data_IF_287191425727
#
_entry.id   IF_287191425727
#
_cell.length_a   1.000
_cell.length_b   1.000
_cell.length_c   1.000
_cell.angle_alpha   90.00
_cell.angle_beta   90.00
_cell.angle_gamma   90.00
#
_symmetry.space_group_name_H-M   'P 1'
#
loop_
_entity.id
_entity.type
_entity.pdbx_description
1 polymer ?
#
# COMPACT_ATOMS: atom_id res chain seq x y z
N UNK A 1 4.16 -0.13 18.92
CA UNK A 1 4.04 0.46 17.74
C UNK A 1 4.97 0.62 16.84
N UNK A 2 5.18 0.06 15.37
CA UNK A 2 6.89 0.32 15.16
C UNK A 2 6.14 1.06 13.75
N UNK A 3 6.40 1.67 13.23
CA UNK A 3 6.99 2.69 12.41
C UNK A 3 7.69 2.16 10.84
N UNK A 4 7.30 2.09 9.34
CA UNK A 4 7.71 1.79 8.51
C UNK A 4 7.89 3.13 7.56
N UNK A 5 9.46 3.87 7.13
CA UNK A 5 9.21 4.75 6.28
C UNK A 5 9.47 4.22 4.72
N UNK A 6 8.58 4.65 3.42
CA UNK A 6 8.74 4.00 2.33
C UNK A 6 8.82 5.32 1.75
N UNK A 7 9.88 5.39 0.67
CA UNK A 7 10.31 6.36 -0.32
C UNK A 7 9.93 6.14 -1.43
N UNK A 8 8.63 7.44 -2.04
CA UNK A 8 8.43 7.01 -3.19
C UNK A 8 9.30 8.03 -4.63
N UNK A 9 9.18 7.80 -5.25
CA UNK A 9 10.40 8.44 -6.48
C UNK A 9 8.85 9.29 -7.65
N UNK A 10 7.80 8.64 -7.99
CA UNK A 10 6.81 9.23 -8.55
C UNK A 10 5.99 9.29 -7.96
N UNK A 11 4.53 10.22 -9.11
CA UNK A 11 3.51 10.65 -8.34
C UNK A 11 2.68 9.67 -7.87
N UNK A 12 2.48 8.61 -8.85
CA UNK A 12 1.75 7.83 -8.41
C UNK A 12 2.87 6.42 -8.46
N UNK A 13 2.89 5.53 -7.29
CA UNK A 13 3.82 4.50 -7.50
C UNK A 13 3.34 3.26 -6.15
N UNK A 14 3.17 1.72 -7.02
CA UNK A 14 3.42 0.97 -5.86
C UNK A 14 4.18 0.45 -5.47
N UNK A 15 4.66 0.72 -3.94
CA UNK A 15 6.01 0.12 -3.61
C UNK A 15 5.77 -1.04 -2.46
N UNK A 16 6.32 -2.41 -2.79
CA UNK A 16 5.79 -3.72 -2.02
C UNK A 16 6.78 -3.66 -0.84
N UNK A 17 5.85 -3.18 0.66
CA UNK A 17 6.25 -3.39 1.81
C UNK A 17 6.33 -5.01 2.52
N UNK A 18 5.87 -5.71 1.60
CA UNK A 18 5.41 -6.94 2.56
C UNK A 18 7.27 -7.56 3.05
N UNK A 19 7.89 -7.30 2.54
CA UNK A 19 9.33 -7.95 3.58
C UNK A 19 9.46 -7.26 4.21
N UNK A 20 9.17 -5.88 4.54
CA UNK A 20 9.76 -5.15 5.76
C UNK A 20 8.22 -5.24 6.71
N UNK A 21 7.30 -5.68 6.41
CA UNK A 21 6.04 -5.94 7.39
C UNK A 21 6.25 -7.39 7.81
N UNK A 22 6.20 -8.37 7.24
CA UNK A 22 6.65 -9.41 7.49
C UNK A 22 8.34 -9.60 8.48
N UNK A 23 9.46 -8.71 8.25
CA UNK A 23 10.49 -8.51 9.09
C UNK A 23 9.92 -8.06 10.81
N UNK A 24 8.81 -7.17 10.68
CA UNK A 24 8.01 -6.60 11.57
C UNK A 24 7.53 -7.40 12.71
N UNK A 25 6.64 -7.75 11.94
CA UNK A 25 5.97 -9.29 12.61
C UNK A 25 6.67 -10.39 13.01
N UNK A 26 7.45 -10.77 12.07
CA UNK A 26 8.95 -12.25 13.08
C UNK A 26 9.32 -11.50 14.27
N UNK A 27 9.56 -9.80 14.34
CA UNK A 27 10.40 -9.37 15.42
C UNK A 27 9.53 -9.07 16.74
N UNK A 28 8.14 -9.40 16.17
CA UNK A 28 7.22 -9.04 17.49
C UNK A 28 6.93 -10.16 18.42
N UNK A 29 7.55 -11.13 18.07
CA UNK A 29 7.13 -12.50 18.90
C UNK A 29 5.68 -13.00 19.13
N UNK A 30 4.79 -12.79 17.97
CA UNK A 30 3.51 -12.77 18.28
C UNK A 30 3.48 -14.17 17.21
N UNK A 31 2.72 -15.09 17.99
CA UNK A 31 2.30 -16.63 17.34
C UNK A 31 1.09 -16.40 16.70
N UNK A 32 0.13 -15.82 17.36
CA UNK A 32 -1.23 -15.65 16.68
C UNK A 32 -1.91 -14.61 17.13
N UNK A 33 -2.17 -13.44 16.40
CA UNK A 33 -3.09 -12.49 16.34
C UNK A 33 -3.05 -11.95 15.10
N UNK A 34 -3.26 -10.27 14.98
CA UNK A 34 -3.61 -9.51 13.88
C UNK A 34 -2.34 -8.45 14.18
N UNK A 35 -2.34 -8.21 12.43
CA UNK A 35 -1.57 -7.00 12.77
C UNK A 35 -2.50 -5.82 11.75
N UNK A 36 -2.01 -5.00 12.32
CA UNK A 36 -3.23 -3.67 11.70
C UNK A 36 -2.27 -2.97 10.99
N UNK A 37 -2.44 -2.76 9.31
CA UNK A 37 -1.35 -1.37 9.12
C UNK A 37 -2.35 -0.05 8.79
N UNK A 38 -1.21 0.96 9.11
CA UNK A 38 -2.31 2.27 8.60
C UNK A 38 -1.09 3.28 8.00
N UNK A 39 -1.95 4.00 6.91
CA UNK A 39 -1.04 5.04 6.58
C UNK A 39 -1.78 6.21 7.36
N UNK A 40 -0.71 7.05 7.70
CA UNK A 40 -1.47 8.85 8.49
C UNK A 40 -1.31 9.85 7.30
N UNK A 41 -1.52 9.01 5.77
CA UNK A 41 -1.45 10.18 4.75
C UNK A 41 -2.44 9.87 4.27
N UNK A 42 -3.16 10.88 3.68
CA UNK A 42 -4.32 11.28 3.26
C UNK A 42 -4.57 10.48 1.80
N UNK A 43 -3.35 10.58 0.88
CA UNK A 43 -2.77 10.60 -0.51
C UNK A 43 -2.31 9.50 -0.45
N UNK A 44 -2.06 8.60 0.40
CA UNK A 44 -1.43 7.03 0.09
C UNK A 44 -2.61 6.11 0.73
N UNK A 45 -2.40 4.69 0.40
CA UNK A 45 -3.40 3.97 0.42
C UNK A 45 -2.08 2.65 0.52
N UNK A 46 -3.02 1.62 1.45
CA UNK A 46 -2.55 0.28 1.79
C UNK A 46 -3.32 -0.72 0.86
N UNK A 47 -2.81 -1.24 -0.09
CA UNK A 47 -3.56 -2.30 -0.85
C UNK A 47 -2.76 -3.86 -0.55
N UNK A 48 -4.12 -5.11 -0.72
CA UNK A 48 -3.35 -6.22 -1.22
C UNK A 48 -3.39 -6.74 -2.42
N UNK A 49 -2.71 -7.55 -2.85
CA UNK A 49 -2.67 -7.79 -4.37
C UNK A 49 -2.19 -9.08 -4.54
N UNK A 50 -2.17 -10.07 -5.95
CA UNK A 50 -1.01 -11.10 -5.91
C UNK A 50 0.14 -10.92 -5.83
N UNK A 51 0.79 -9.77 -6.16
CA UNK A 51 2.24 -9.68 -6.28
C UNK A 51 3.19 -10.45 -6.44
N UNK A 52 2.89 -11.18 -7.88
CA UNK A 52 3.60 -12.20 -8.78
C UNK A 52 3.66 -11.62 -9.60
N UNK A 53 3.22 -10.37 -10.57
CA UNK A 53 3.63 -9.89 -11.43
C UNK A 53 3.66 -8.36 -11.22
N UNK A 54 4.98 -7.80 -11.45
CA UNK A 54 5.27 -6.45 -11.61
C UNK A 54 4.44 -5.81 -12.82
N UNK A 55 3.83 -6.06 -13.35
CA UNK A 55 2.89 -5.72 -14.53
C UNK A 55 1.68 -5.38 -14.06
N UNK A 56 0.89 -5.94 -12.86
CA UNK A 56 -0.12 -6.01 -12.04
C UNK A 56 0.15 -4.55 -11.89
N UNK A 57 1.67 -4.25 -10.76
CA UNK A 57 1.68 -2.77 -10.08
C UNK A 57 1.73 -1.61 -11.67
N UNK A 58 2.15 -2.34 -12.41
CA UNK A 58 2.46 -0.61 -13.52
C UNK A 58 0.83 -0.53 -14.21
N UNK A 59 -0.11 -1.17 -14.19
CA UNK A 59 -1.56 -1.39 -14.58
C UNK A 59 -2.35 -0.53 -13.58
N UNK A 60 -1.59 -1.26 -12.60
CA UNK A 60 -2.85 -0.23 -11.77
C UNK A 60 -2.08 1.11 -11.33
N UNK A 61 -1.27 1.85 -11.40
CA UNK A 61 -0.50 2.95 -11.13
C UNK A 61 -0.72 3.41 -12.98
N UNK A 62 -1.33 3.07 -13.82
CA UNK A 62 -1.23 3.92 -14.94
C UNK A 62 -3.19 3.76 -14.83
N UNK A 63 -3.68 2.65 -14.56
CA UNK A 63 -5.28 3.01 -14.06
C UNK A 63 -5.47 4.37 -13.05
N UNK A 64 -4.82 4.24 -12.01
CA UNK A 64 -5.25 5.12 -11.11
C UNK A 64 -4.76 6.48 -11.89
N UNK A 65 -3.62 6.93 -12.85
CA UNK A 65 -3.50 8.11 -13.55
C UNK A 65 -4.46 8.41 -14.33
N UNK A 66 -5.29 7.23 -14.70
CA UNK A 66 -5.93 7.94 -15.61
C UNK A 66 -7.18 8.48 -15.79
N UNK A 67 -7.77 7.50 -14.00
CA UNK A 67 -9.15 7.56 -13.25
C UNK A 67 -8.82 9.15 -12.32
N UNK A 68 -7.65 9.25 -12.04
CA UNK A 68 -7.02 10.68 -11.65
C UNK A 68 -6.21 11.28 -11.77
N UNK A 69 -6.64 12.03 -13.41
CA UNK A 69 -5.46 12.83 -13.82
C UNK A 69 -4.84 14.08 -12.88
N UNK A 70 -3.68 14.11 -12.55
CA UNK A 70 -3.51 15.30 -12.12
C UNK A 70 -3.14 16.60 -12.28
N UNK A 71 -3.89 16.82 -13.47
CA UNK A 71 -4.56 18.13 -13.63
C UNK A 71 -5.97 17.42 -14.89
N UNK A 72 -6.81 18.36 -13.38
CA UNK A 72 -8.40 18.17 -14.60
C UNK A 72 -9.35 19.25 -13.80
N UNK A 73 -10.72 19.23 -13.81
CA UNK A 73 -11.29 20.44 -13.42
C UNK A 73 -12.09 20.37 -12.10
N UNK A 74 -11.13 19.93 -11.29
CA UNK A 74 -11.10 20.04 -10.07
C UNK A 74 -11.68 20.93 -8.76
N UNK A 75 -12.85 20.97 -8.61
CA UNK A 75 -13.33 21.77 -7.67
C UNK A 75 -12.14 22.29 -6.35
N UNK A 76 -11.07 20.91 -5.77
CA UNK A 76 -10.48 21.20 -4.94
C UNK A 76 -9.00 21.84 -5.37
N UNK A 77 -9.00 23.33 -5.01
CA UNK A 77 -7.94 23.76 -5.64
C UNK A 77 -6.90 24.46 -4.19
N UNK A 78 -6.47 23.46 -3.47
CA UNK A 78 -5.16 23.07 -3.28
C UNK A 78 -4.38 23.00 -4.03
N UNK A 79 -2.84 23.87 -4.09
CA UNK A 79 -2.05 23.66 -5.48
C UNK A 79 -1.19 22.17 -5.47
N UNK A 80 -1.65 21.40 -5.17
CA UNK A 80 -1.46 20.05 -4.23
C UNK A 80 -2.85 18.89 -4.80
N UNK A 81 -3.13 18.87 -6.18
CA UNK A 81 -4.78 18.13 -6.24
C UNK A 81 -4.46 16.45 -6.35
N UNK A 82 -4.10 16.33 -5.12
CA UNK A 82 -4.31 14.73 -4.74
C UNK A 82 -5.23 14.28 -3.83
N UNK A 83 -6.72 13.85 -4.89
CA UNK A 83 -7.29 13.28 -4.25
C UNK A 83 -6.85 11.85 -3.30
N UNK A 84 -8.16 11.95 -2.27
CA UNK A 84 -7.30 10.86 -1.13
C UNK A 84 -8.01 9.26 -1.51
N UNK A 85 -6.89 8.58 -0.55
CA UNK A 85 -6.71 7.41 -1.03
C UNK A 85 -6.71 6.69 0.37
N UNK A 86 -7.84 6.45 0.69
CA UNK A 86 -7.61 5.77 2.39
C UNK A 86 -8.29 4.30 2.22
N UNK A 87 -7.24 3.50 2.57
CA UNK A 87 -7.61 1.89 2.97
C UNK A 87 -6.75 1.73 3.92
N UNK A 88 -7.74 0.42 5.11
CA UNK A 88 -7.14 0.19 6.21
C UNK A 88 -7.15 -1.85 5.71
N UNK A 89 -5.54 -2.40 5.97
CA UNK A 89 -5.80 -3.63 5.47
C UNK A 89 -5.87 -4.08 6.53
N UNK A 90 -6.29 -5.54 7.35
CA UNK A 90 -6.40 -6.45 8.14
C UNK A 90 -5.77 -7.67 7.68
N UNK A 91 -4.57 -8.04 8.64
CA UNK A 91 -3.78 -9.08 8.36
C UNK A 91 -4.11 -10.46 9.28
N UNK A 92 -4.69 -11.17 9.82
CA UNK A 92 -4.63 -12.48 10.43
C UNK A 92 -2.99 -12.64 10.82
N UNK A 93 -2.68 -12.41 11.45
CA UNK A 93 -0.91 -13.14 12.03
C UNK A 93 -1.23 -14.57 12.40
N UNK A 94 -1.94 -15.39 11.65
CA UNK A 94 -1.90 -16.90 12.22
C UNK A 94 -0.84 -18.23 11.42
N UNK A 95 -0.46 -17.31 9.97
CA UNK A 95 0.33 -18.57 9.31
C UNK A 95 1.36 -17.50 8.76
N UNK A 96 2.22 -18.19 8.05
CA UNK A 96 3.37 -17.25 7.03
C UNK A 96 2.20 -18.01 5.95
N UNK A 97 1.07 -16.76 5.58
CA UNK A 97 1.05 -16.93 3.91
C UNK A 97 2.26 -16.95 2.93
N UNK A 98 3.10 -17.79 2.97
CA UNK A 98 3.56 -18.32 1.53
C UNK A 98 2.42 -17.78 0.56
N UNK A 99 2.55 -17.52 -0.36
CA UNK A 99 2.12 -17.81 -1.17
C UNK A 99 2.33 -19.03 -1.52
N UNK A 100 0.96 -20.16 -1.64
CA UNK A 100 2.02 -21.07 -1.88
C UNK A 100 0.70 -21.84 -3.83
N UNK A 101 1.75 -21.12 -4.30
CA UNK A 101 1.26 -21.58 -5.97
C UNK A 101 2.48 -21.06 -6.25
N UNK A 102 3.63 -21.77 -6.20
CA UNK A 102 4.14 -23.30 -6.62
C UNK A 102 4.66 -23.95 -5.63
#
# INVERSE_FOLDING_TARGET
MQTLSVKTVRRTQLVDVTAQVQKVVASSGVSNGICYLCVPHTTAAITINECADPDVARDVEGALDRLVPAAGPYRHSEGNNRSTARARSYREVGTPARCPWL
#
